data_IF_023794445488
#
_entry.id   IF_023794445488
#
_cell.length_a   1.000
_cell.length_b   1.000
_cell.length_c   1.000
_cell.angle_alpha   90.00
_cell.angle_beta   90.00
_cell.angle_gamma   90.00
#
_symmetry.space_group_name_H-M   'P 1'
#
loop_
_entity.id
_entity.type
_entity.pdbx_description
1 polymer ?
#
# COMPACT_ATOMS: atom_id res chain seq x y z
N UNK A 1 -10.03 6.13 19.85
CA UNK A 1 -9.24 6.31 18.31
C UNK A 1 -9.18 5.17 17.75
N UNK A 2 -9.09 5.06 16.56
CA UNK A 2 -8.98 3.90 15.38
C UNK A 2 -8.10 3.10 15.55
N UNK A 3 -7.79 1.91 15.81
CA UNK A 3 -5.88 1.68 15.17
C UNK A 3 -5.64 1.62 14.17
N UNK A 4 -4.82 2.01 13.10
CA UNK A 4 -4.41 2.00 12.30
C UNK A 4 -2.44 1.91 11.89
N UNK A 5 -2.65 1.58 10.86
CA UNK A 5 -0.70 0.91 10.04
C UNK A 5 -1.29 1.90 9.29
N UNK A 6 0.67 2.16 8.80
CA UNK A 6 0.94 2.89 7.89
C UNK A 6 1.56 1.57 6.74
N UNK A 7 0.77 1.64 5.29
CA UNK A 7 1.83 0.15 4.40
C UNK A 7 1.30 1.20 2.58
N UNK A 8 2.18 1.12 2.28
CA UNK A 8 2.41 1.70 0.67
C UNK A 8 3.42 0.97 0.28
N UNK A 9 3.47 0.78 -1.24
CA UNK A 9 4.29 0.92 -2.25
C UNK A 9 5.29 2.40 -2.23
N UNK A 10 6.62 1.45 -2.87
CA UNK A 10 8.35 2.49 -3.02
C UNK A 10 8.41 2.73 -1.74
N UNK A 11 9.53 4.02 -1.56
CA UNK A 11 10.63 4.23 -0.55
C UNK A 11 9.96 5.84 0.05
N UNK A 12 9.73 5.45 0.96
CA UNK A 12 9.08 7.00 1.13
C UNK A 12 10.48 7.88 1.40
N UNK A 13 11.50 8.05 1.67
CA UNK A 13 12.47 8.61 1.41
C UNK A 13 12.71 9.20 0.26
N UNK A 14 12.24 8.84 -1.00
CA UNK A 14 12.39 9.46 -2.21
C UNK A 14 10.58 10.60 -2.57
N UNK A 15 10.02 10.62 -1.30
CA UNK A 15 8.72 11.95 -1.43
C UNK A 15 9.39 12.62 -1.39
N UNK A 16 8.28 13.67 -2.27
CA UNK A 16 8.28 14.88 -2.07
C UNK A 16 9.96 15.16 -2.95
N UNK A 17 10.55 14.57 -3.68
CA UNK A 17 11.56 15.05 -4.95
C UNK A 17 10.99 15.36 -6.14
N UNK A 18 11.58 15.63 -7.23
CA UNK A 18 11.49 16.13 -8.62
C UNK A 18 11.39 14.80 -9.50
N UNK A 19 11.82 14.31 -9.13
CA UNK A 19 12.02 13.18 -9.83
C UNK A 19 10.94 11.51 -8.80
N UNK A 20 10.62 11.96 -8.11
CA UNK A 20 9.59 11.25 -7.35
C UNK A 20 9.00 9.75 -8.00
N UNK A 21 8.73 8.90 -7.46
CA UNK A 21 8.07 7.44 -8.28
C UNK A 21 8.24 6.47 -7.36
N UNK A 22 7.47 5.44 -7.90
CA UNK A 22 7.06 4.18 -7.34
C UNK A 22 7.28 3.31 -8.64
N UNK A 23 8.03 1.68 -7.78
CA UNK A 23 8.01 0.85 -9.06
C UNK A 23 5.97 0.33 -9.28
N UNK A 24 6.20 0.34 -10.46
CA UNK A 24 4.48 -0.67 -11.10
C UNK A 24 4.57 -1.83 -10.10
N UNK A 25 5.05 -2.20 -10.37
CA UNK A 25 5.32 -3.89 -9.30
C UNK A 25 5.04 -4.06 -7.86
N UNK A 26 5.33 -2.77 -7.46
CA UNK A 26 5.61 -2.62 -6.23
C UNK A 26 3.82 -2.13 -5.70
N UNK A 27 3.32 -0.85 -6.61
CA UNK A 27 1.99 -0.64 -6.65
C UNK A 27 1.02 -1.70 -6.64
N UNK A 28 1.21 -2.86 -7.78
CA UNK A 28 0.35 -3.78 -7.85
C UNK A 28 0.56 -4.44 -6.84
N UNK A 29 1.54 -4.74 -5.95
CA UNK A 29 1.64 -5.89 -4.67
C UNK A 29 1.14 -5.12 -3.60
N UNK A 30 1.18 -3.68 -3.94
CA UNK A 30 0.25 -3.12 -2.69
C UNK A 30 -1.18 -3.28 -2.62
N UNK A 31 -1.39 -2.67 -4.33
CA UNK A 31 -3.35 -3.01 -4.10
C UNK A 31 -3.51 -4.07 -4.15
N UNK A 32 -2.95 -5.24 -4.43
CA UNK A 32 -3.06 -6.94 -3.64
C UNK A 32 -3.51 -7.19 -2.27
N UNK A 33 -2.55 -6.73 -1.85
CA UNK A 33 -2.50 -6.31 0.03
C UNK A 33 -3.77 -5.83 0.39
N UNK A 34 -4.21 -4.91 -0.01
CA UNK A 34 -4.68 -3.77 0.81
C UNK A 34 -6.26 -4.51 0.33
N UNK A 35 -6.56 -4.99 -1.19
CA UNK A 35 -7.86 -5.71 -1.60
C UNK A 35 -7.94 -7.06 -0.45
N UNK A 36 -6.63 -7.99 -0.60
CA UNK A 36 -7.16 -9.16 0.52
C UNK A 36 -7.46 -9.11 1.45
N UNK A 37 -6.72 -8.27 2.29
CA UNK A 37 -6.52 -6.97 3.58
C UNK A 37 -8.40 -7.44 4.24
N UNK A 38 -8.87 -6.41 2.97
CA UNK A 38 -10.16 -6.14 3.33
C UNK A 38 -11.00 -7.20 3.07
N UNK A 39 -10.87 -8.03 2.14
CA UNK A 39 -12.01 -9.23 1.46
C UNK A 39 -11.49 -10.10 2.99
N UNK A 40 -10.56 -10.53 4.00
CA UNK A 40 -10.51 -11.35 4.71
C UNK A 40 -10.78 -10.61 6.22
N UNK A 41 -10.89 -9.43 5.72
CA UNK A 41 -11.62 -8.67 7.72
C UNK A 41 -12.99 -8.63 7.31
N UNK A 42 -13.82 -8.53 6.07
CA UNK A 42 -15.35 -8.51 5.54
C UNK A 42 -15.39 -10.36 5.77
N UNK A 43 -14.16 -11.20 5.87
CA UNK A 43 -15.02 -12.88 5.94
C UNK A 43 -15.66 -13.48 4.54
N UNK A 44 -15.02 -13.02 3.26
CA UNK A 44 -15.41 -13.37 1.73
C UNK A 44 -14.13 -13.56 1.24
N UNK A 45 -13.16 -13.63 1.78
CA UNK A 45 -11.60 -14.67 1.28
C UNK A 45 -11.57 -15.76 2.51
#
# INVERSE_FOLDING_TARGET
>A
GVPTVLFGPGDVRRAHAPDEYVEVRELEMAAKVVALTALRFCGVA
#
